data_IF_940564331749
#
_entry.id   IF_940564331749
#
_cell.length_a   1.000
_cell.length_b   1.000
_cell.length_c   1.000
_cell.angle_alpha   90.00
_cell.angle_beta   90.00
_cell.angle_gamma   90.00
#
_symmetry.space_group_name_H-M   'P 1'
#
loop_
_entity.id
_entity.type
_entity.pdbx_description
1 polymer ?
#
# COMPACT_ATOMS: atom_id res chain seq x y z
N UNK A 1 7.97 -14.75 -11.09
CA UNK A 1 7.84 -14.12 -10.22
C UNK A 1 8.28 -14.37 -8.54
N UNK A 2 8.82 -13.75 -7.93
CA UNK A 2 8.92 -14.45 -6.60
C UNK A 2 8.20 -14.11 -5.95
N UNK A 3 8.44 -14.96 -4.85
CA UNK A 3 7.42 -15.13 -3.54
C UNK A 3 7.56 -14.03 -2.89
N UNK A 4 6.18 -13.22 -2.52
CA UNK A 4 6.21 -12.28 -1.51
C UNK A 4 6.44 -12.81 -0.16
N UNK A 5 7.28 -11.95 0.61
CA UNK A 5 7.38 -12.69 2.35
C UNK A 5 6.00 -12.40 2.67
N UNK A 6 5.38 -13.21 3.51
CA UNK A 6 4.14 -13.27 4.28
C UNK A 6 4.19 -12.04 5.08
N UNK A 7 5.25 -11.99 5.75
CA UNK A 7 5.34 -11.28 6.76
C UNK A 7 5.27 -9.40 6.61
N UNK A 8 5.58 -9.20 5.39
CA UNK A 8 5.63 -8.03 4.91
C UNK A 8 4.24 -8.05 3.98
N UNK A 9 3.77 -8.91 3.25
CA UNK A 9 2.03 -8.77 2.78
C UNK A 9 1.07 -8.59 3.90
N UNK A 10 1.15 -9.34 5.72
CA UNK A 10 0.62 -9.30 6.35
C UNK A 10 0.91 -8.11 7.31
N UNK A 11 2.19 -7.04 7.34
CA UNK A 11 2.09 -5.75 7.45
C UNK A 11 1.34 -4.85 6.45
N UNK A 12 1.35 -4.76 5.17
CA UNK A 12 0.32 -4.20 4.11
C UNK A 12 -1.14 -4.28 4.65
N UNK A 13 -1.54 -5.46 5.12
CA UNK A 13 -2.32 -6.08 5.27
C UNK A 13 -3.33 -4.91 6.51
N UNK A 14 -2.44 -5.25 7.76
CA UNK A 14 -2.77 -4.60 8.56
C UNK A 14 -2.32 -2.81 8.73
N UNK A 15 -1.74 -2.41 7.54
CA UNK A 15 -1.64 -0.57 7.64
C UNK A 15 -2.70 -0.52 6.83
N UNK A 16 -3.97 -1.07 5.77
CA UNK A 16 -4.75 -0.94 5.16
C UNK A 16 -6.01 -1.29 6.11
N UNK A 17 -5.99 -2.23 7.14
CA UNK A 17 -7.01 -2.15 8.00
C UNK A 17 -7.28 -1.56 9.14
N UNK A 18 -6.14 -0.22 8.93
CA UNK A 18 -6.09 0.59 10.02
C UNK A 18 -6.54 1.99 9.56
N UNK A 19 -7.22 1.87 8.21
CA UNK A 19 -7.72 2.86 7.71
C UNK A 19 -9.36 3.09 8.10
N UNK A 20 -9.85 4.46 8.31
CA UNK A 20 -10.96 4.81 8.34
C UNK A 20 -11.74 3.84 7.37
N UNK A 21 -12.86 3.94 7.25
CA UNK A 21 -13.95 2.98 6.05
C UNK A 21 -14.41 3.77 5.50
N UNK A 22 -14.26 5.40 5.48
CA UNK A 22 -14.63 6.23 4.61
C UNK A 22 -13.60 6.40 4.03
N UNK A 23 -12.17 6.04 3.81
CA UNK A 23 -11.05 6.37 3.27
C UNK A 23 -10.98 5.18 1.89
N UNK A 24 -11.33 5.88 0.95
CA UNK A 24 -11.19 5.37 -0.10
C UNK A 24 -9.88 5.77 -0.87
N UNK A 25 -8.76 4.76 -1.89
CA UNK A 25 -8.26 5.24 -2.10
C UNK A 25 -8.47 5.78 -4.39
N UNK A 26 -7.91 6.69 -4.80
CA UNK A 26 -8.10 6.81 -5.78
C UNK A 26 -6.61 6.02 -6.75
N UNK A 27 -6.54 5.31 -7.08
CA UNK A 27 -5.48 4.75 -8.12
C UNK A 27 -5.97 5.12 -9.49
N UNK A 28 -4.94 5.74 -9.94
CA UNK A 28 -4.77 6.54 -11.81
C UNK A 28 -6.13 7.57 -11.65
N UNK A 29 -6.64 7.93 -13.03
CA UNK A 29 -7.68 9.10 -13.38
C UNK A 29 -9.03 9.02 -12.95
N UNK A 30 -9.73 8.02 -12.30
CA UNK A 30 -10.81 7.59 -11.98
C UNK A 30 -11.00 6.11 -11.31
N UNK A 31 -10.42 5.78 -10.79
CA UNK A 31 -10.60 4.33 -10.26
C UNK A 31 -10.54 4.90 -8.37
N UNK A 32 -11.62 4.51 -8.00
CA UNK A 32 -11.77 4.73 -6.76
C UNK A 32 -11.58 3.40 -6.11
N UNK A 33 -11.17 3.00 -4.83
CA UNK A 33 -11.52 2.13 -4.17
C UNK A 33 -11.51 1.66 -2.81
N UNK A 34 -12.50 0.80 -2.17
CA UNK A 34 -12.67 1.16 -1.00
C UNK A 34 -11.82 -0.04 -0.29
N UNK A 35 -11.69 0.17 1.27
CA UNK A 35 -10.84 -0.27 1.89
C UNK A 35 -10.68 -1.62 1.78
N UNK A 36 -12.24 -2.74 1.99
CA UNK A 36 -12.47 -3.75 1.32
C UNK A 36 -11.78 -4.31 -0.04
N UNK A 37 -12.14 -3.49 -1.02
CA UNK A 37 -11.18 -3.80 -2.43
C UNK A 37 -9.57 -4.05 -2.47
N UNK A 38 -8.90 -3.14 -1.39
CA UNK A 38 -7.46 -2.90 -1.00
C UNK A 38 -6.99 -3.95 -0.84
N UNK A 39 -8.11 -4.38 0.66
CA UNK A 39 -7.22 -5.70 1.33
C UNK A 39 -7.39 -6.92 0.59
N UNK A 40 -9.10 -6.83 -0.40
CA UNK A 40 -8.69 -8.32 -1.70
C UNK A 40 -7.90 -8.61 -2.64
N UNK A 41 -7.67 -7.06 -3.06
CA UNK A 41 -6.70 -6.93 -4.24
C UNK A 41 -4.84 -7.53 -3.14
N UNK A 42 -4.37 -7.20 -2.06
CA UNK A 42 -3.25 -7.40 -1.38
C UNK A 42 -3.52 -8.94 -0.88
N UNK A 43 -4.38 -9.52 -0.68
CA UNK A 43 -4.77 -10.72 0.05
C UNK A 43 -4.52 -11.81 -1.13
N UNK A 44 -5.05 -11.25 -2.64
CA UNK A 44 -5.04 -12.60 -3.48
C UNK A 44 -3.62 -12.21 -4.70
N UNK A 45 -2.82 -11.03 -3.96
CA UNK A 45 -1.70 -10.97 -5.22
C UNK A 45 -2.21 -10.42 -6.30
N UNK A 46 -3.05 -9.89 -6.55
CA UNK A 46 -3.55 -9.18 -7.63
C UNK A 46 -1.99 -7.95 -8.37
N UNK A 47 -2.65 -8.09 -9.77
CA UNK A 47 -1.62 -7.06 -9.97
C UNK A 47 -1.64 -5.64 -9.14
N UNK A 48 -2.83 -5.38 -8.83
CA UNK A 48 -2.97 -3.97 -8.60
C UNK A 48 -2.59 -4.31 -6.86
N UNK A 49 -3.01 -5.54 -6.41
CA UNK A 49 -2.59 -5.56 -4.80
C UNK A 49 -1.06 -5.45 -4.66
N UNK A 50 -0.29 -6.38 -5.97
CA UNK A 50 1.45 -6.51 -6.04
C UNK A 50 1.64 -5.44 -5.59
N UNK A 51 1.01 -4.11 -6.91
CA UNK A 51 1.75 -2.62 -6.54
C UNK A 51 1.50 -1.67 -5.38
N UNK A 52 0.52 -2.17 -4.80
CA UNK A 52 0.05 -1.91 -3.48
C UNK A 52 1.12 -2.05 -2.32
N UNK A 53 1.35 -3.51 -2.42
CA UNK A 53 2.86 -3.48 -1.49
C UNK A 53 3.80 -2.60 -1.58
N UNK A 54 4.15 -3.08 -3.06
CA UNK A 54 5.48 -2.22 -2.88
C UNK A 54 5.35 -0.96 -3.15
N UNK A 55 4.47 0.05 -3.29
CA UNK A 55 4.32 1.21 -2.48
C UNK A 55 4.51 1.74 -1.24
N UNK A 56 3.66 0.83 -0.66
CA UNK A 56 3.56 1.06 1.02
C UNK A 56 5.06 0.64 1.43
N UNK A 57 5.62 -0.41 0.88
CA UNK A 57 6.73 -0.75 1.53
C UNK A 57 7.89 0.27 0.95
N UNK A 58 7.94 0.49 0.22
CA UNK A 58 8.91 1.86 -0.46
C UNK A 58 8.91 2.58 0.44
N UNK A 59 7.15 3.29 0.53
CA UNK A 59 6.96 4.69 1.55
C UNK A 59 8.07 4.54 3.06
N UNK A 60 7.57 2.94 3.62
CA UNK A 60 8.49 2.58 5.03
C UNK A 60 9.60 2.93 5.04
N UNK A 61 10.64 2.39 3.83
CA UNK A 61 11.93 2.84 3.53
C UNK A 61 12.46 3.96 3.46
N UNK A 62 11.45 4.77 2.74
CA UNK A 62 11.76 5.87 2.62
C UNK A 62 11.54 6.80 4.18
N UNK A 63 10.53 6.52 4.70
CA UNK A 63 10.24 7.13 6.13
C UNK A 63 11.43 7.14 7.08
N UNK A 64 11.74 5.49 6.76
CA UNK A 64 13.27 5.41 7.78
C UNK A 64 14.36 5.71 7.23
N UNK A 65 14.62 6.00 5.85
CA UNK A 65 16.05 6.65 5.38
C UNK A 65 15.55 7.79 5.63
N UNK A 66 14.55 8.59 5.96
CA UNK A 66 14.46 9.94 6.03
C UNK A 66 14.34 10.79 4.75
N UNK A 67 13.90 10.18 3.38
CA UNK A 67 14.02 10.41 2.30
C UNK A 67 12.34 11.62 2.32
N UNK A 68 11.21 11.04 2.62
CA UNK A 68 10.38 11.73 3.28
C UNK A 68 9.90 12.84 3.67
N UNK A 69 11.04 13.43 4.47
CA UNK A 69 11.11 14.30 4.69
C UNK A 69 12.15 15.60 4.16
N UNK A 70 13.10 15.20 3.06
CA UNK A 70 13.88 16.05 2.11
C UNK A 70 12.98 16.16 0.91
N UNK A 71 11.86 15.27 0.71
CA UNK A 71 10.80 15.81 -0.45
C UNK A 71 9.84 16.99 -0.22
N UNK A 72 9.79 17.34 1.42
CA UNK A 72 8.60 18.96 1.59
C UNK A 72 9.59 19.60 1.83
N UNK A 73 11.12 20.17 1.73
CA UNK A 73 11.78 21.21 1.48
C UNK A 73 11.56 21.69 0.38
N UNK A 74 11.16 21.38 -0.55
CA UNK A 74 10.78 21.72 -2.07
C UNK A 74 10.13 22.97 -2.10
#
# INVERSE_FOLDING_TARGET
MAKINKDLKDLVLARIEAYSDDVGLIIGTDKHYSKSELVDNVKNETELGRQIIDIQLEYLQDMIRGNIYTALDQ
#
